data_IF_795623872197
#
_entry.id   IF_795623872197
#
_cell.length_a   1.000
_cell.length_b   1.000
_cell.length_c   1.000
_cell.angle_alpha   90.00
_cell.angle_beta   90.00
_cell.angle_gamma   90.00
#
_symmetry.space_group_name_H-M   'P 1'
#
loop_
_entity.id
_entity.type
_entity.pdbx_description
1 polymer ?
#
# COMPACT_ATOMS: atom_id res chain seq x y z
N UNK A 1 -17.39 -18.78 -8.26
CA UNK A 1 -16.76 -18.00 -8.17
C UNK A 1 -16.63 -16.33 -8.42
N UNK A 2 -17.23 -15.71 -8.25
CA UNK A 2 -17.59 -14.43 -8.88
C UNK A 2 -17.95 -13.34 -8.30
N UNK A 3 -18.21 -13.74 -6.76
CA UNK A 3 -18.74 -12.82 -5.97
C UNK A 3 -17.99 -11.77 -5.58
N UNK A 4 -15.92 -12.41 -5.36
CA UNK A 4 -15.45 -10.95 -4.94
C UNK A 4 -15.09 -10.44 -6.09
N UNK A 5 -14.72 -10.18 -7.56
CA UNK A 5 -14.44 -9.67 -8.30
C UNK A 5 -14.97 -8.06 -8.28
N UNK A 6 -16.26 -8.66 -8.18
CA UNK A 6 -17.22 -7.24 -7.97
C UNK A 6 -16.81 -6.14 -7.09
N UNK A 7 -16.66 -6.60 -5.76
CA UNK A 7 -16.30 -5.89 -4.66
C UNK A 7 -14.68 -4.91 -5.10
N UNK A 8 -14.05 -6.04 -5.33
CA UNK A 8 -12.33 -5.34 -5.46
C UNK A 8 -12.82 -4.43 -6.79
N UNK A 9 -13.21 -4.35 -8.18
CA UNK A 9 -12.98 -3.70 -8.94
C UNK A 9 -14.04 -2.28 -8.78
N UNK A 10 -15.33 -2.07 -7.82
CA UNK A 10 -15.77 -1.22 -7.61
C UNK A 10 -14.88 -0.32 -6.37
N UNK A 11 -13.98 -0.93 -5.44
CA UNK A 11 -13.55 -0.04 -4.38
C UNK A 11 -11.93 0.03 -5.65
N UNK A 12 -11.22 -0.38 -6.52
CA UNK A 12 -10.32 0.25 -7.05
C UNK A 12 -11.16 1.52 -8.12
N UNK A 13 -12.08 1.36 -8.51
CA UNK A 13 -12.85 2.36 -9.27
C UNK A 13 -13.02 3.57 -8.52
N UNK A 14 -13.17 3.13 -7.21
CA UNK A 14 -13.49 4.16 -5.83
C UNK A 14 -11.86 5.26 -5.50
N UNK A 15 -10.84 4.40 -6.03
CA UNK A 15 -10.17 4.92 -4.97
C UNK A 15 -9.51 6.07 -6.63
N UNK A 16 -9.66 4.98 -7.57
CA UNK A 16 -9.46 5.68 -8.93
C UNK A 16 -9.94 7.20 -9.02
N UNK A 17 -11.24 7.48 -8.87
CA UNK A 17 -12.29 8.89 -8.41
C UNK A 17 -11.44 9.58 -7.84
N UNK A 18 -10.11 9.82 -6.72
CA UNK A 18 -9.67 10.18 -6.72
C UNK A 18 -8.31 10.64 -7.48
N UNK A 19 -8.02 10.25 -7.98
CA UNK A 19 -7.37 10.27 -9.65
C UNK A 19 -8.10 11.43 -10.77
N UNK A 20 -9.10 11.52 -10.70
CA UNK A 20 -10.30 12.31 -11.00
C UNK A 20 -9.82 13.82 -10.49
N UNK A 21 -9.84 14.17 -9.60
CA UNK A 21 -9.16 15.15 -8.54
C UNK A 21 -8.20 16.05 -8.82
N UNK A 22 -6.91 15.38 -9.63
CA UNK A 22 -6.18 15.29 -10.01
C UNK A 22 -5.63 16.33 -11.12
N UNK A 23 -6.66 16.21 -12.12
CA UNK A 23 -6.79 16.26 -13.77
C UNK A 23 -6.37 17.91 -13.76
N UNK A 24 -6.00 18.44 -14.42
CA UNK A 24 -5.46 19.96 -14.48
C UNK A 24 -4.59 20.18 -13.90
N UNK A 25 -4.34 19.74 -12.61
CA UNK A 25 -3.01 20.00 -11.78
C UNK A 25 -1.91 19.31 -12.08
N UNK A 26 -1.91 18.01 -12.48
CA UNK A 26 -0.94 16.64 -12.61
C UNK A 26 -1.18 16.21 -13.74
N UNK A 27 -0.01 15.79 -14.32
CA UNK A 27 -0.03 14.76 -15.31
C UNK A 27 -0.18 13.83 -15.22
N UNK A 28 -0.78 13.05 -16.17
CA UNK A 28 -1.92 11.10 -15.93
C UNK A 28 -0.54 10.24 -16.05
N UNK A 29 1.07 10.85 -15.67
CA UNK A 29 2.25 9.66 -15.29
C UNK A 29 2.24 9.97 -14.04
N UNK A 30 1.68 10.97 -13.15
CA UNK A 30 2.13 11.18 -11.93
C UNK A 30 0.79 10.96 -10.75
N UNK A 31 -0.04 10.45 -11.64
CA UNK A 31 -1.24 10.04 -10.87
C UNK A 31 -0.84 8.73 -9.59
N UNK A 32 -0.09 7.73 -10.87
CA UNK A 32 0.16 6.76 -10.05
C UNK A 32 1.32 6.84 -8.38
N UNK A 33 2.21 7.88 -8.82
CA UNK A 33 2.87 8.19 -8.20
C UNK A 33 2.30 8.78 -6.50
N UNK A 34 0.86 9.55 -6.68
CA UNK A 34 0.07 10.09 -5.26
C UNK A 34 -0.86 8.78 -5.11
N UNK A 35 -1.63 8.21 -6.16
CA UNK A 35 -2.81 7.29 -5.47
C UNK A 35 -2.12 5.91 -4.77
N UNK A 36 -1.13 5.15 -5.27
CA UNK A 36 -0.79 4.14 -4.48
C UNK A 36 -0.24 4.56 -3.12
N UNK A 37 0.57 5.54 -2.79
CA UNK A 37 0.80 5.33 -1.39
C UNK A 37 -0.41 6.22 -0.84
N UNK A 38 -0.71 7.03 -1.15
CA UNK A 38 -2.07 7.01 -0.38
C UNK A 38 -3.56 6.03 0.08
N UNK A 39 -3.10 4.93 -1.07
CA UNK A 39 -3.61 3.93 -0.49
C UNK A 39 -3.28 2.44 0.11
N UNK A 40 -2.27 2.93 0.17
CA UNK A 40 -1.07 2.04 1.11
C UNK A 40 -1.52 2.80 2.79
N UNK A 41 -1.24 4.10 2.55
CA UNK A 41 -0.94 4.75 3.98
C UNK A 41 -2.76 4.73 4.79
N UNK A 42 -3.63 4.37 3.82
CA UNK A 42 -4.99 4.18 4.14
C UNK A 42 -5.09 2.87 4.64
N UNK A 43 -4.29 1.65 4.44
CA UNK A 43 -4.72 0.28 3.99
C UNK A 43 -4.34 0.18 5.88
N UNK A 44 -2.74 0.98 6.08
CA UNK A 44 -1.96 0.39 7.13
C UNK A 44 -2.87 1.17 8.29
N UNK A 45 -3.31 2.53 8.18
CA UNK A 45 -4.23 3.27 9.20
C UNK A 45 -5.60 1.98 9.06
N UNK A 46 -6.71 1.78 8.39
CA UNK A 46 -7.27 0.69 9.08
C UNK A 46 -7.05 -0.49 9.88
N UNK A 47 -5.69 -1.26 9.24
CA UNK A 47 -5.44 -2.13 10.03
C UNK A 47 -4.83 -1.88 11.06
N UNK A 48 -4.16 -0.69 11.36
CA UNK A 48 -4.40 -0.45 13.04
C UNK A 48 -5.65 0.27 13.67
N UNK A 49 -6.49 0.72 13.34
CA UNK A 49 -7.15 1.36 13.84
C UNK A 49 -7.80 0.66 15.01
N UNK A 50 -7.78 -0.72 14.93
CA UNK A 50 -8.48 -1.61 16.73
C UNK A 50 -7.63 -1.26 17.91
N UNK A 51 -6.35 -1.51 17.58
CA UNK A 51 -5.56 -1.61 17.99
C UNK A 51 -4.09 -0.02 18.64
N UNK A 52 -5.15 1.21 17.95
CA UNK A 52 -4.51 2.28 17.88
C UNK A 52 -4.26 2.79 19.49
N UNK A 53 -5.14 3.33 20.29
CA UNK A 53 -5.59 3.18 21.36
C UNK A 53 -4.48 2.49 22.32
N UNK A 54 -4.65 1.48 22.18
CA UNK A 54 -3.40 0.41 23.06
C UNK A 54 -2.13 1.01 22.98
N UNK A 55 -1.56 0.92 21.24
CA UNK A 55 -0.13 1.13 20.84
C UNK A 55 -0.18 2.59 21.64
N UNK A 56 -0.75 3.71 21.50
CA UNK A 56 -0.50 4.83 21.87
C UNK A 56 -0.23 4.84 23.47
N UNK A 57 -1.05 4.03 24.15
CA UNK A 57 -0.78 4.04 25.51
C UNK A 57 0.66 2.99 26.05
N UNK A 58 0.53 1.83 25.42
CA UNK A 58 1.79 1.49 25.31
C UNK A 58 3.16 2.34 25.27
N UNK A 59 3.30 2.76 24.33
CA UNK A 59 4.00 4.09 23.50
C UNK A 59 4.30 4.72 25.20
N UNK A 60 3.42 5.55 25.56
CA UNK A 60 3.47 6.73 26.43
C UNK A 60 3.64 5.41 27.76
N UNK A 61 3.67 4.82 28.07
CA UNK A 61 4.21 4.06 29.52
C UNK A 61 5.50 3.64 29.67
N UNK A 62 5.71 3.61 28.16
CA UNK A 62 7.32 2.52 28.01
C UNK A 62 8.40 3.62 27.43
N UNK A 63 7.97 4.48 26.64
CA UNK A 63 9.06 5.15 25.87
C UNK A 63 10.48 5.79 26.86
N UNK A 64 10.20 6.17 27.94
CA UNK A 64 11.36 6.38 29.05
C UNK A 64 11.93 4.72 29.77
N UNK A 65 11.49 3.50 29.51
CA UNK A 65 11.72 2.87 30.13
C UNK A 65 13.12 1.92 29.39
N UNK A 66 13.67 1.30 30.02
CA UNK A 66 15.21 0.42 29.49
C UNK A 66 14.35 -0.60 28.98
N UNK A 67 13.43 -0.71 28.15
CA UNK A 67 13.28 -2.02 27.41
C UNK A 67 13.27 -1.83 25.86
N UNK A 68 12.75 -2.94 25.13
CA UNK A 68 12.30 -3.08 23.97
C UNK A 68 11.01 -2.52 23.12
N UNK A 69 11.50 -1.17 23.57
CA UNK A 69 10.37 -0.46 23.02
C UNK A 69 9.29 -0.84 21.46
N UNK A 70 10.19 -0.93 20.13
CA UNK A 70 9.64 -1.44 18.84
C UNK A 70 8.73 -2.80 19.23
N UNK A 71 9.61 -3.57 20.15
CA UNK A 71 9.26 -4.75 20.38
C UNK A 71 7.65 -5.31 20.84
N UNK A 72 7.05 -3.89 22.38
CA UNK A 72 6.74 -3.96 22.52
C UNK A 72 5.39 -3.64 21.89
N UNK A 73 5.40 -2.36 20.39
CA UNK A 73 4.58 -1.76 19.89
C UNK A 73 4.02 -2.56 18.69
N UNK A 74 4.89 -3.20 18.34
CA UNK A 74 4.75 -4.32 17.65
C UNK A 74 3.66 -5.19 17.98
N UNK A 75 3.82 -6.02 18.98
CA UNK A 75 3.08 -7.02 19.91
C UNK A 75 1.74 -6.46 20.09
N UNK A 76 1.70 -4.90 20.54
CA UNK A 76 0.31 -4.27 21.12
C UNK A 76 -0.33 -4.35 19.50
N UNK A 77 0.27 -3.78 18.35
CA UNK A 77 -0.44 -3.49 16.84
C UNK A 77 -0.91 -5.24 16.90
N UNK A 78 -0.35 -6.36 16.67
CA UNK A 78 -0.75 -7.42 16.51
C UNK A 78 0.09 -7.44 14.51
N UNK A 79 0.54 -6.72 14.09
CA UNK A 79 1.17 -6.07 13.38
C UNK A 79 2.76 -6.14 13.26
N UNK A 80 3.50 -6.52 11.88
CA UNK A 80 4.93 -6.17 12.51
C UNK A 80 5.16 -4.35 12.04
N UNK A 81 4.26 -3.54 11.82
CA UNK A 81 4.59 -2.11 11.96
C UNK A 81 3.01 -1.44 12.95
N UNK A 82 3.61 -0.43 13.26
CA UNK A 82 3.12 0.43 14.03
C UNK A 82 2.74 1.78 13.91
N UNK A 83 2.11 2.72 14.74
CA UNK A 83 2.26 4.01 14.42
C UNK A 83 1.40 4.49 15.87
N UNK A 84 2.37 5.64 16.43
CA UNK A 84 2.41 6.34 17.55
C UNK A 84 1.35 7.73 17.74
N UNK A 85 0.84 7.85 16.42
CA UNK A 85 0.61 9.48 16.31
C UNK A 85 -1.08 9.11 16.69
N UNK A 86 -1.12 10.75 17.32
CA UNK A 86 -2.55 11.09 17.38
C UNK A 86 -3.37 11.23 15.98
N UNK A 87 -2.89 11.81 15.20
CA UNK A 87 -3.49 11.88 13.70
C UNK A 87 -4.07 10.72 13.00
N UNK A 88 -5.01 10.66 11.90
CA UNK A 88 -5.77 10.01 11.09
C UNK A 88 -5.56 11.09 9.73
N UNK A 89 -5.74 10.23 8.65
CA UNK A 89 -6.30 11.26 7.49
C UNK A 89 -7.26 12.07 7.66
N UNK A 90 -8.41 11.48 8.35
CA UNK A 90 -9.44 12.19 8.71
C UNK A 90 -9.32 13.26 9.38
N UNK A 91 -8.44 13.23 10.58
CA UNK A 91 -8.31 14.27 11.30
C UNK A 91 -6.82 14.87 11.11
N UNK A 92 -6.29 15.32 10.19
CA UNK A 92 -5.05 16.14 10.00
C UNK A 92 -5.59 17.84 10.02
N UNK A 93 -6.77 18.03 9.92
CA UNK A 93 -7.33 19.75 9.82
C UNK A 93 -6.60 19.89 8.48
N UNK A 94 -7.93 21.16 7.79
CA UNK A 94 -7.37 22.02 7.04
C UNK A 94 -6.05 23.05 6.64
N UNK A 95 -5.96 23.14 8.32
CA UNK A 95 -5.21 24.58 8.34
C UNK A 95 -3.65 24.24 8.45
N UNK A 96 -2.85 23.09 8.87
CA UNK A 96 -1.79 22.71 8.94
C UNK A 96 -1.25 21.05 7.93
N UNK A 97 -2.14 20.69 7.33
CA UNK A 97 -2.36 19.54 6.59
C UNK A 97 -1.35 18.83 6.20
N UNK A 98 -0.16 19.60 5.71
CA UNK A 98 1.08 18.87 5.16
C UNK A 98 2.09 18.43 6.71
N UNK A 99 1.84 19.66 7.46
CA UNK A 99 2.92 19.18 8.63
C UNK A 99 2.76 18.21 9.23
N UNK A 100 0.69 17.97 9.25
CA UNK A 100 0.13 17.25 10.82
C UNK A 100 0.44 15.66 9.49
N UNK A 101 0.58 15.91 8.50
CA UNK A 101 0.53 14.45 7.52
C UNK A 101 2.34 13.90 7.82
N UNK A 102 2.95 14.91 7.32
CA UNK A 102 4.15 14.47 7.72
C UNK A 102 4.32 13.88 9.06
N UNK A 103 4.36 14.44 10.41
CA UNK A 103 4.23 14.18 11.71
C UNK A 103 3.81 12.67 11.95
N UNK A 104 2.21 12.59 11.07
CA UNK A 104 1.71 11.40 10.98
C UNK A 104 2.43 10.08 10.68
N UNK A 105 3.36 10.53 9.45
CA UNK A 105 4.14 9.44 8.73
C UNK A 105 5.43 8.94 9.18
N UNK A 106 5.91 10.46 9.86
CA UNK A 106 7.31 10.30 10.74
C UNK A 106 6.70 9.17 11.64
N UNK A 107 6.04 8.95 12.67
CA UNK A 107 5.55 8.51 13.72
C UNK A 107 5.14 6.74 13.49
N UNK A 108 5.16 6.27 12.36
CA UNK A 108 5.00 5.10 11.79
C UNK A 108 6.04 4.41 12.38
N UNK A 109 5.99 3.08 12.51
CA UNK A 109 7.58 2.17 12.17
C UNK A 109 8.64 2.36 11.85
N UNK A 110 9.99 1.73 11.72
CA UNK A 110 10.83 2.20 10.74
C UNK A 110 9.79 1.74 9.45
N UNK A 111 9.92 0.59 8.97
CA UNK A 111 10.03 -0.82 8.42
C UNK A 111 8.82 -0.01 7.06
N UNK A 112 7.34 0.85 8.07
CA UNK A 112 6.48 0.61 7.71
C UNK A 112 6.64 2.55 6.96
N UNK A 113 7.31 3.16 7.53
CA UNK A 113 8.49 4.40 6.89
C UNK A 113 8.84 4.35 5.85
N UNK A 114 10.10 3.19 5.19
CA UNK A 114 11.02 3.62 5.03
C UNK A 114 9.90 3.12 3.24
N UNK A 115 9.27 2.68 3.56
CA UNK A 115 7.66 2.20 2.25
C UNK A 115 7.99 3.57 1.61
N UNK A 116 6.91 4.73 2.52
CA UNK A 116 7.15 6.26 1.93
C UNK A 116 8.01 6.96 1.50
N UNK A 117 9.12 6.88 2.00
CA UNK A 117 9.97 7.14 1.38
C UNK A 117 10.83 6.63 0.34
N UNK A 118 10.55 5.27 -0.10
CA UNK A 118 10.74 4.59 -1.48
C UNK A 118 10.06 5.22 -2.55
N UNK A 119 8.42 5.82 -2.10
CA UNK A 119 7.90 6.26 -2.58
C UNK A 119 8.10 7.64 -3.01
N UNK A 120 9.42 8.50 -2.49
CA UNK A 120 9.43 9.94 -2.74
C UNK A 120 8.11 10.45 -1.86
N UNK A 121 7.04 10.40 -1.37
CA UNK A 121 5.90 10.64 -0.44
C UNK A 121 5.79 11.90 -0.16
N UNK A 122 7.16 12.29 0.39
CA UNK A 122 7.55 13.88 0.86
C UNK A 122 7.00 14.71 0.20
N UNK A 123 7.72 14.50 -1.64
CA UNK A 123 7.60 15.44 -2.43
C UNK A 123 6.12 15.23 -2.96
N UNK A 124 5.47 14.45 -3.01
CA UNK A 124 4.51 14.27 -3.99
C UNK A 124 3.18 15.11 -2.81
N UNK A 125 3.57 14.94 -1.68
CA UNK A 125 2.58 15.60 -0.15
C UNK A 125 3.04 17.51 -0.84
N UNK A 126 4.08 17.88 -0.93
CA UNK A 126 5.26 18.92 -1.42
C UNK A 126 4.04 19.65 -2.10
N UNK A 127 3.84 18.88 -3.44
CA UNK A 127 3.32 19.42 -5.03
C UNK A 127 1.94 19.13 -4.54
N UNK A 128 1.29 18.58 -4.06
CA UNK A 128 -0.31 18.23 -3.02
C UNK A 128 -0.28 19.60 -2.56
N UNK A 129 -0.18 20.07 -1.95
CA UNK A 129 -0.12 21.41 -1.04
C UNK A 129 -0.08 22.63 -2.32
N UNK A 130 1.01 22.81 -2.79
CA UNK A 130 0.60 23.96 -3.84
C UNK A 130 -0.49 23.97 -4.41
N UNK A 131 -0.58 22.60 -5.11
CA UNK A 131 -2.07 23.08 -5.79
C UNK A 131 -3.17 22.59 -4.98
N UNK A 132 -3.05 23.03 -3.76
CA UNK A 132 -3.95 23.17 -2.63
C UNK A 132 -5.23 21.88 -2.78
N UNK A 133 -5.04 20.68 -3.28
CA UNK A 133 -5.42 19.34 -3.56
C UNK A 133 -5.23 18.52 -1.79
N UNK A 134 -4.30 18.64 -1.48
CA UNK A 134 -3.75 17.88 -0.21
C UNK A 134 -4.82 17.72 0.88
N UNK A 135 -5.51 18.52 1.22
CA UNK A 135 -6.52 18.51 2.20
C UNK A 135 -7.53 17.32 1.43
N UNK A 136 -8.04 17.69 0.27
CA UNK A 136 -9.37 17.34 -0.05
C UNK A 136 -8.92 15.86 -0.38
N UNK A 137 -7.68 15.17 -1.29
CA UNK A 137 -7.35 14.05 -1.40
C UNK A 137 -6.94 13.04 0.47
N UNK A 138 -6.45 13.73 1.26
CA UNK A 138 -6.54 12.81 2.67
C UNK A 138 -8.02 12.58 3.07
N UNK A 139 -9.29 13.42 2.74
CA UNK A 139 -10.40 13.53 3.66
C UNK A 139 -11.43 12.46 2.52
N UNK A 140 -10.87 12.04 1.01
CA UNK A 140 -11.16 11.15 0.08
C UNK A 140 -10.84 10.01 0.87
N UNK A 141 -9.53 9.83 0.73
CA UNK A 141 -8.86 8.57 1.39
C UNK A 141 -9.30 8.15 2.74
N UNK A 142 -9.69 9.20 3.44
CA UNK A 142 -10.39 8.78 4.98
C UNK A 142 -11.82 7.92 5.08
N UNK A 143 -12.56 8.32 3.67
CA UNK A 143 -13.80 7.65 3.61
C UNK A 143 -14.07 6.09 2.65
N UNK A 144 -12.71 6.12 2.48
CA UNK A 144 -12.06 4.50 2.41
C UNK A 144 -11.99 3.51 3.32
N UNK A 145 -12.79 2.52 3.14
CA UNK A 145 -12.84 1.33 4.07
C UNK A 145 -11.66 0.38 3.88
N UNK A 146 -10.55 0.41 4.03
CA UNK A 146 -9.72 -0.91 3.35
C UNK A 146 -9.17 -1.60 4.88
N UNK A 147 -9.94 -1.66 5.81
CA UNK A 147 -10.06 -2.94 6.96
C UNK A 147 -9.32 -4.36 5.89
N UNK A 148 -8.58 -5.04 6.67
CA UNK A 148 -8.61 -6.40 6.71
C UNK A 148 -9.70 -7.71 6.27
N UNK A 149 -10.74 -7.26 7.62
CA UNK A 149 -11.87 -8.14 7.34
C UNK A 149 -12.84 -7.15 5.87
N UNK A 150 -12.71 -6.11 5.45
CA UNK A 150 -13.93 -5.45 4.50
C UNK A 150 -13.04 -6.62 3.26
N UNK A 151 -11.79 -6.12 3.43
CA UNK A 151 -10.78 -5.93 2.26
C UNK A 151 -9.95 -6.78 2.77
N UNK A 152 -9.77 -8.38 2.32
CA UNK A 152 -9.21 -9.22 2.53
C UNK A 152 -7.62 -9.10 1.63
N UNK A 153 -6.36 -9.60 2.43
CA UNK A 153 -5.02 -9.03 1.53
C UNK A 153 -5.07 -9.66 -0.06
N UNK A 154 -5.57 -10.93 -0.31
CA UNK A 154 -5.59 -11.20 -1.05
C UNK A 154 -6.31 -9.95 -2.17
N UNK A 155 -7.71 -9.68 -1.97
CA UNK A 155 -8.34 -8.74 -2.43
C UNK A 155 -7.85 -7.35 -2.94
N UNK A 156 -6.56 -6.87 -1.58
CA UNK A 156 -6.14 -5.87 -1.92
C UNK A 156 -5.20 -6.01 -2.81
N UNK A 157 -3.82 -6.74 -2.85
CA UNK A 157 -3.42 -7.41 -4.10
C UNK A 157 -3.44 -7.18 -5.37
N UNK A 158 -5.33 -7.64 -5.25
CA UNK A 158 -5.70 -7.55 -6.75
C UNK A 158 -5.85 -6.08 -7.40
N UNK A 159 -6.35 -5.12 -6.21
CA UNK A 159 -6.61 -3.60 -6.02
C UNK A 159 -5.37 -2.83 -6.66
N UNK A 160 -4.38 -3.64 -5.91
CA UNK A 160 -3.30 -2.58 -5.66
C UNK A 160 -2.60 -3.11 -7.62
N UNK A 161 -2.80 -4.34 -8.03
CA UNK A 161 -2.01 -4.99 -9.68
C UNK A 161 -3.04 -4.17 -11.00
N UNK A 162 -4.65 -3.73 -10.15
CA UNK A 162 -5.46 -3.35 -10.83
C UNK A 162 -5.39 -1.80 -11.12
N UNK A 163 -4.99 -0.97 -9.99
CA UNK A 163 -4.50 0.35 -10.15
C UNK A 163 -3.63 0.49 -11.10
N UNK A 164 -1.70 -0.08 -10.45
CA UNK A 164 -0.83 -0.42 -11.17
C UNK A 164 -0.78 -0.05 -12.99
N UNK A 165 -1.60 -1.24 -13.05
CA UNK A 165 -2.06 -1.47 -14.47
C UNK A 165 -2.48 -0.62 -15.40
N UNK A 166 -3.72 0.18 -14.88
CA UNK A 166 -4.60 1.18 -14.91
C UNK A 166 -3.90 2.72 -15.27
N UNK A 167 -2.83 2.59 -14.34
CA UNK A 167 -1.50 3.84 -14.27
C UNK A 167 -0.58 4.09 -15.24
N UNK A 168 0.00 2.38 -15.53
CA UNK A 168 0.88 2.28 -16.37
C UNK A 168 0.33 2.30 -18.24
N UNK A 169 -0.86 1.72 -18.43
CA UNK A 169 -1.89 1.72 -19.61
C UNK A 169 -1.65 3.12 -19.71
N UNK A 170 -1.38 4.38 -19.23
CA UNK A 170 -2.11 6.09 -19.31
C UNK A 170 -0.59 6.34 -19.40
N UNK A 171 0.51 5.91 -18.96
CA UNK A 171 1.70 6.36 -19.46
C UNK A 171 2.69 6.35 -20.59
N UNK A 172 2.31 4.89 -21.54
CA UNK A 172 3.00 4.53 -21.95
C UNK A 172 2.23 3.14 -22.92
N UNK A 173 2.36 3.03 -24.08
CA UNK A 173 1.93 2.04 -25.25
C UNK A 173 2.61 0.84 -24.62
N UNK A 174 3.65 0.99 -24.29
CA UNK A 174 4.46 -0.05 -23.61
C UNK A 174 4.30 -0.28 -21.94
N UNK A 175 3.49 -0.11 -21.41
CA UNK A 175 3.29 -0.30 -19.85
C UNK A 175 2.92 -2.11 -19.77
N UNK A 176 2.66 -2.72 -20.51
CA UNK A 176 2.35 -4.20 -20.89
C UNK A 176 3.51 -4.72 -20.64
N UNK A 177 4.86 -3.89 -21.00
CA UNK A 177 6.06 -4.94 -21.01
C UNK A 177 6.62 -4.44 -19.64
N UNK A 178 5.60 -4.29 -18.61
CA UNK A 178 6.49 -4.54 -16.61
C UNK A 178 5.53 -5.49 -15.90
N UNK A 179 4.82 -5.99 -16.68
CA UNK A 179 3.65 -6.97 -16.07
C UNK A 179 3.80 -8.49 -16.45
N UNK A 180 4.61 -9.62 -15.68
CA UNK A 180 4.19 -11.05 -16.46
C UNK A 180 2.34 -11.20 -16.32
N UNK A 181 1.94 -11.44 -17.83
CA UNK A 181 0.65 -11.92 -17.73
C UNK A 181 0.48 -12.81 -16.63
N UNK A 182 -0.87 -12.50 -16.19
CA UNK A 182 -1.47 -13.68 -14.87
C UNK A 182 -1.52 -15.06 -15.26
N UNK A 183 -1.79 -15.36 -16.69
CA UNK A 183 -1.80 -17.09 -16.94
C UNK A 183 -0.84 -17.35 -17.09
N UNK A 184 0.06 -16.91 -17.64
CA UNK A 184 1.98 -17.15 -17.93
C UNK A 184 2.08 -17.18 -15.97
N UNK A 185 2.17 -16.48 -14.89
CA UNK A 185 2.27 -16.42 -13.90
C UNK A 185 1.60 -17.90 -13.38
N UNK A 186 0.12 -18.12 -13.36
CA UNK A 186 -0.64 -19.42 -12.96
C UNK A 186 -0.41 -20.69 -13.53
N UNK A 187 0.08 -20.75 -14.69
CA UNK A 187 0.88 -21.85 -15.29
C UNK A 187 2.36 -22.06 -14.72
N UNK A 188 3.01 -21.47 -14.57
CA UNK A 188 4.26 -21.43 -13.83
C UNK A 188 4.40 -21.88 -12.66
N UNK A 189 3.46 -21.31 -11.60
CA UNK A 189 3.38 -21.14 -10.15
C UNK A 189 2.55 -23.06 -10.56
N UNK A 190 1.76 -23.09 -11.08
CA UNK A 190 1.17 -24.76 -10.85
C UNK A 190 2.18 -25.56 -11.62
N UNK A 191 3.03 -25.31 -12.43
CA UNK A 191 4.23 -26.30 -12.96
C UNK A 191 5.37 -26.86 -11.92
N UNK A 192 5.56 -25.47 -11.18
CA UNK A 192 6.42 -25.53 -10.01
C UNK A 192 5.82 -26.26 -8.94
N UNK A 193 4.39 -26.21 -8.28
CA UNK A 193 3.93 -26.36 -7.08
C UNK A 193 3.14 -27.58 -7.31
N UNK A 194 2.75 -28.65 -8.72
CA UNK A 194 2.59 -29.62 -9.10
C UNK A 194 2.77 -31.22 -8.34
N UNK A 195 4.68 -30.81 -8.53
CA UNK A 195 5.13 -32.27 -7.73
C UNK A 195 5.10 -31.84 -6.14
N UNK A 196 4.64 -30.70 -5.59
CA UNK A 196 4.28 -30.80 -3.82
C UNK A 196 2.48 -30.52 -3.51
N UNK A 197 1.97 -30.85 -4.41
CA UNK A 197 0.76 -30.91 -4.29
C UNK A 197 0.08 -32.04 -3.03
N UNK A 198 0.91 -33.13 -3.41
CA UNK A 198 0.65 -34.80 -2.01
C UNK A 198 1.24 -34.14 -1.36
N UNK A 199 2.49 -33.24 -1.04
CA UNK A 199 3.03 -33.39 -0.02
C UNK A 199 2.25 -32.08 0.98
N UNK A 200 1.80 -31.25 0.48
CA UNK A 200 1.01 -30.38 1.70
C UNK A 200 0.04 -30.85 1.83
N UNK A 201 -1.07 -31.82 0.64
CA UNK A 201 -2.45 -32.55 1.49
C UNK A 201 -1.91 -33.57 2.82
N UNK A 202 -0.71 -33.91 2.76
CA UNK A 202 -0.36 -34.84 3.59
C UNK A 202 0.20 -34.41 4.82
N UNK A 203 0.67 -32.98 4.72
CA UNK A 203 1.05 -32.63 6.00
C UNK A 203 0.81 -30.64 6.14
N UNK A 204 -0.25 -30.66 7.14
CA UNK A 204 -0.69 -29.35 7.40
C UNK A 204 0.45 -28.66 7.85
N UNK A 205 0.90 -27.74 7.33
CA UNK A 205 2.05 -26.75 8.50
C UNK A 205 3.30 -26.67 7.12
N UNK A 206 3.43 -27.40 6.39
CA UNK A 206 4.81 -27.75 5.38
C UNK A 206 4.75 -26.34 4.71
N UNK A 207 5.88 -25.75 5.37
CA UNK A 207 6.54 -24.34 4.34
C UNK A 207 7.46 -24.97 3.16
N UNK A 208 7.26 -24.12 2.01
CA UNK A 208 8.20 -23.93 1.41
C UNK A 208 8.92 -22.54 0.71
N UNK A 209 10.36 -22.49 0.70
CA UNK A 209 10.45 -21.27 0.36
C UNK A 209 11.03 -21.18 -1.18
N UNK A 210 9.92 -20.23 -1.26
CA UNK A 210 10.41 -19.80 -3.36
C UNK A 210 11.18 -18.92 -2.92
N UNK A 211 12.21 -19.20 -4.29
CA UNK A 211 13.27 -17.57 -4.65
C UNK A 211 12.85 -17.41 -5.93
N UNK A 212 12.52 -16.46 -5.92
CA UNK A 212 12.61 -15.60 -7.29
C UNK A 212 13.43 -15.01 -8.07
N UNK A 213 13.94 -14.79 -8.50
CA UNK A 213 15.27 -14.10 -9.22
C UNK A 213 15.01 -13.27 -9.96
N UNK A 214 15.05 -12.15 -9.77
CA UNK A 214 15.14 -10.61 -10.80
C UNK A 214 16.07 -10.86 -11.97
N UNK A 215 15.35 -11.17 -13.11
CA UNK A 215 16.51 -11.26 -14.71
C UNK A 215 16.48 -9.55 -14.37
N UNK A 216 17.55 -8.85 -14.70
CA UNK A 216 17.76 -7.91 -15.09
C UNK A 216 17.68 -8.03 -16.33
N UNK A 217 16.76 -7.03 -17.21
CA UNK A 217 16.56 -6.46 -18.05
C UNK A 217 17.45 -6.56 -19.14
N UNK A 218 17.75 -7.28 -19.81
CA UNK A 218 19.23 -6.67 -21.37
C UNK A 218 18.06 -5.72 -21.64
N UNK A 219 19.08 -4.10 -21.86
CA UNK A 219 18.62 -3.46 -22.11
C UNK A 219 18.84 -3.83 -23.75
N UNK A 220 17.80 -3.88 -24.68
CA UNK A 220 18.21 -3.72 -26.13
C UNK A 220 18.46 -2.81 -26.77
N UNK A 221 19.94 -2.20 -26.85
CA UNK A 221 20.01 -1.65 -27.94
C UNK A 221 19.64 -1.43 -29.08
N UNK A 222 19.42 -0.02 -29.60
CA UNK A 222 19.37 -0.17 -30.98
C UNK A 222 20.41 -0.34 -31.98
N UNK A 223 19.68 -1.40 -32.55
CA UNK A 223 20.65 -2.10 -33.78
C UNK A 223 21.03 -0.26 -34.79
N UNK A 224 21.99 -0.70 -34.83
CA UNK A 224 22.60 0.66 -36.32
C UNK A 224 21.35 0.96 -37.32
#
# INVERSE_FOLDING_TARGET
>A
MNEFTGSAASQADFIWKNAEDLWGDFKHTDFGKIILPFTLLRRLECALEPTREAVREAHDAFKDADVELDTILRSTADYPFYNTSEYSLGTLGSTKTRRNLEDYIALFSDNARAIFEEFEFGNTVIRLEKAGLLYKICQNFAKIDLHPDVVPDRVMSNIYEHLIRRFGAEVNEGAEDFMTPRDIVHLATALLLDPDDALFEASPGLIRTLYDRPVARVASSPMP
#
